data_IF_923477140820
#
_entry.id   IF_923477140820
#
_cell.length_a   1.000
_cell.length_b   1.000
_cell.length_c   1.000
_cell.angle_alpha   90.00
_cell.angle_beta   90.00
_cell.angle_gamma   90.00
#
_symmetry.space_group_name_H-M   'P 1'
#
loop_
_entity.id
_entity.type
_entity.pdbx_description
1 polymer ?
#
# COMPACT_ATOMS: atom_id res chain seq x y z
N UNK A 1 22.25 1.17 -13.80
CA UNK A 1 23.46 2.10 -14.04
C UNK A 1 23.09 3.42 -14.77
N UNK A 2 23.66 4.16 -14.77
CA UNK A 2 22.94 5.96 -15.59
C UNK A 2 23.22 5.98 -16.58
N UNK A 3 21.95 6.22 -17.63
CA UNK A 3 22.03 6.20 -18.88
C UNK A 3 23.01 7.59 -19.63
N UNK A 4 23.93 7.44 -19.46
CA UNK A 4 24.90 8.39 -19.86
C UNK A 4 24.91 9.48 -20.80
N UNK A 5 24.45 8.49 -22.51
CA UNK A 5 23.73 9.36 -23.17
C UNK A 5 22.71 10.19 -23.47
N UNK A 6 21.89 9.73 -22.69
CA UNK A 6 20.65 10.52 -22.49
C UNK A 6 20.49 11.88 -21.54
N UNK A 7 21.89 11.30 -20.37
CA UNK A 7 22.04 12.88 -19.33
C UNK A 7 22.77 13.37 -20.14
N UNK A 8 24.07 12.96 -21.10
CA UNK A 8 24.73 14.16 -21.81
C UNK A 8 23.53 15.26 -22.60
N UNK A 9 22.04 14.36 -23.30
CA UNK A 9 21.97 15.03 -24.05
C UNK A 9 20.96 15.95 -23.64
N UNK A 10 20.28 15.55 -22.31
CA UNK A 10 19.78 16.68 -20.90
C UNK A 10 20.51 17.74 -21.02
N UNK A 11 21.64 17.53 -20.49
CA UNK A 11 22.79 18.84 -20.40
C UNK A 11 23.04 19.72 -21.28
N UNK A 12 22.62 18.98 -22.76
CA UNK A 12 23.19 19.80 -23.50
C UNK A 12 21.77 20.72 -23.85
N UNK A 13 20.66 20.19 -24.03
CA UNK A 13 19.45 20.67 -23.85
C UNK A 13 19.52 22.09 -23.02
N UNK A 14 19.49 21.59 -21.61
CA UNK A 14 19.15 22.41 -20.24
C UNK A 14 20.42 23.64 -20.39
N UNK A 15 21.49 23.46 -20.59
CA UNK A 15 22.70 24.50 -20.47
C UNK A 15 23.12 24.80 -22.00
N UNK A 16 22.81 26.05 -22.80
CA UNK A 16 22.79 25.86 -23.99
C UNK A 16 24.60 26.48 -24.65
N UNK A 17 25.33 26.76 -23.42
CA UNK A 17 27.07 27.01 -23.95
C UNK A 17 27.59 25.89 -23.39
N UNK A 18 26.93 24.54 -23.67
CA UNK A 18 28.33 23.77 -23.78
C UNK A 18 28.89 23.28 -24.88
N UNK A 19 30.14 22.69 -25.04
CA UNK A 19 30.80 22.13 -26.02
C UNK A 19 31.11 20.36 -26.15
N UNK A 20 31.40 20.36 -24.73
CA UNK A 20 31.53 19.21 -24.29
C UNK A 20 31.13 18.57 -22.94
N UNK A 21 30.81 17.13 -22.83
CA UNK A 21 30.32 16.79 -21.47
C UNK A 21 31.04 15.59 -21.32
N UNK A 22 31.87 15.46 -20.03
CA UNK A 22 32.38 13.87 -19.65
C UNK A 22 31.84 13.63 -18.49
N UNK A 23 31.45 12.62 -18.19
CA UNK A 23 30.68 12.00 -17.27
C UNK A 23 32.09 10.66 -17.15
N UNK A 24 32.28 10.62 -15.22
CA UNK A 24 32.83 9.67 -14.92
C UNK A 24 32.64 8.83 -13.42
N UNK A 25 32.45 7.94 -13.78
CA UNK A 25 32.12 7.12 -12.10
C UNK A 25 33.50 7.94 -11.13
N UNK A 26 32.99 8.62 -9.94
CA UNK A 26 33.92 8.85 -8.32
C UNK A 26 33.53 7.86 -7.70
N UNK A 27 32.85 6.94 -7.61
CA UNK A 27 32.81 5.89 -6.45
C UNK A 27 31.80 5.29 -6.06
N UNK A 28 31.53 4.02 -5.10
CA UNK A 28 30.74 3.72 -4.97
C UNK A 28 30.61 3.41 -3.00
N UNK A 29 29.31 4.16 -2.75
CA UNK A 29 28.94 4.03 -1.27
C UNK A 29 28.46 2.96 -0.66
N UNK A 30 27.98 2.84 0.47
CA UNK A 30 27.22 1.16 0.68
C UNK A 30 25.83 1.53 0.26
N UNK A 31 24.95 2.80 -0.25
CA UNK A 31 23.81 3.34 -0.28
C UNK A 31 23.83 3.95 -1.68
N UNK A 32 25.08 3.50 -2.90
CA UNK A 32 24.60 4.12 -4.18
C UNK A 32 25.92 4.61 -4.58
N UNK A 33 26.38 5.17 -5.77
CA UNK A 33 27.19 6.29 -6.67
C UNK A 33 27.22 7.23 -6.96
N UNK A 34 28.34 8.00 -7.17
CA UNK A 34 28.70 9.45 -7.73
C UNK A 34 29.29 8.57 -8.36
N UNK A 35 28.43 10.00 -9.75
CA UNK A 35 29.24 10.33 -11.01
C UNK A 35 29.46 11.61 -10.92
N UNK A 36 31.07 12.34 -11.41
CA UNK A 36 31.43 13.41 -11.61
C UNK A 36 30.96 13.71 -13.22
N UNK A 37 30.61 14.53 -13.73
CA UNK A 37 29.71 15.66 -14.86
C UNK A 37 30.75 16.82 -14.88
N UNK A 38 31.74 16.88 -15.80
CA UNK A 38 32.90 18.17 -16.11
C UNK A 38 31.84 18.47 -17.49
N UNK A 39 31.44 19.80 -17.58
CA UNK A 39 30.91 20.68 -19.06
C UNK A 39 31.59 21.65 -19.49
N UNK A 40 32.65 21.22 -20.00
CA UNK A 40 33.11 22.16 -21.02
C UNK A 40 32.52 23.37 -21.78
N UNK A 41 32.62 24.76 -21.40
CA UNK A 41 31.78 25.75 -21.95
C UNK A 41 32.56 26.93 -22.62
N UNK A 42 32.13 28.06 -23.56
CA UNK A 42 32.75 28.98 -23.77
C UNK A 42 33.40 29.78 -22.46
N UNK A 43 33.34 29.85 -21.43
CA UNK A 43 33.82 30.47 -20.30
C UNK A 43 34.63 29.36 -18.92
N UNK A 44 34.91 28.47 -19.53
CA UNK A 44 35.68 27.42 -18.65
C UNK A 44 34.73 26.06 -18.19
N UNK A 45 35.17 25.20 -17.52
CA UNK A 45 34.96 24.49 -17.19
C UNK A 45 33.67 24.31 -15.59
N UNK A 46 32.58 23.78 -15.79
CA UNK A 46 31.91 23.99 -14.66
C UNK A 46 32.05 22.08 -14.20
N UNK A 47 31.83 21.83 -13.21
CA UNK A 47 31.84 20.88 -12.54
C UNK A 47 30.75 19.78 -11.49
N UNK A 48 29.56 19.00 -12.25
CA UNK A 48 29.06 18.75 -10.94
C UNK A 48 28.31 17.41 -10.37
N UNK A 49 27.98 16.13 -9.94
CA UNK A 49 27.89 15.45 -9.32
C UNK A 49 26.61 15.08 -9.46
N UNK A 50 26.25 14.10 -9.70
CA UNK A 50 24.79 13.22 -10.16
C UNK A 50 25.03 12.21 -8.63
N UNK A 51 24.55 11.81 -8.12
CA UNK A 51 23.85 10.23 -6.95
C UNK A 51 23.16 9.66 -7.61
N UNK A 52 23.38 8.64 -6.98
CA UNK A 52 22.57 7.34 -7.59
C UNK A 52 22.30 6.39 -6.47
N UNK A 53 20.95 5.96 -5.91
CA UNK A 53 20.68 4.78 -4.98
C UNK A 53 20.91 3.62 -5.23
N UNK A 54 21.20 2.77 -4.92
CA UNK A 54 20.69 1.56 -4.61
C UNK A 54 19.35 0.94 -4.56
N UNK A 55 19.28 -0.02 -5.80
CA UNK A 55 17.27 0.10 -5.81
C UNK A 55 17.05 -1.17 -4.76
N UNK A 56 17.30 -1.62 -3.61
CA UNK A 56 17.61 -3.20 -3.05
C UNK A 56 18.23 -2.55 -1.15
N UNK A 57 17.20 -2.65 -0.44
CA UNK A 57 17.03 -2.42 0.78
C UNK A 57 17.29 -0.95 1.52
N UNK A 58 16.92 -0.64 2.82
CA UNK A 58 16.98 0.62 3.09
C UNK A 58 16.41 1.41 3.07
N UNK A 59 14.78 0.75 2.46
CA UNK A 59 13.96 1.83 2.16
C UNK A 59 13.81 2.55 0.74
N UNK A 60 14.82 1.39 -0.13
CA UNK A 60 15.12 2.52 -1.51
C UNK A 60 14.82 1.52 -2.92
N UNK A 61 13.53 0.53 -2.33
CA UNK A 61 13.43 -0.43 -3.16
C UNK A 61 12.81 0.44 -4.47
N UNK A 62 11.84 0.70 -4.68
CA UNK A 62 10.97 1.63 -5.82
C UNK A 62 11.93 2.52 -6.26
N UNK A 63 11.83 2.72 -7.33
CA UNK A 63 12.14 4.34 -7.88
C UNK A 63 11.31 5.48 -7.15
N UNK A 64 10.05 5.72 -6.63
CA UNK A 64 9.35 6.56 -5.99
C UNK A 64 10.05 6.93 -4.99
N UNK A 65 10.91 5.75 -3.76
CA UNK A 65 11.37 5.87 -2.44
C UNK A 65 12.68 6.78 -2.89
N UNK A 66 13.30 6.47 -3.67
CA UNK A 66 14.07 7.09 -4.03
C UNK A 66 14.41 8.50 -4.51
N UNK A 67 13.13 8.66 -5.10
CA UNK A 67 13.00 10.65 -5.85
C UNK A 67 12.51 11.15 -4.61
N UNK A 68 11.94 10.41 -3.67
CA UNK A 68 11.81 11.18 -2.22
C UNK A 68 12.37 11.58 -1.54
N UNK A 69 13.51 10.61 -1.42
CA UNK A 69 14.68 11.37 -0.65
C UNK A 69 16.04 12.26 -1.55
N UNK A 70 15.51 12.17 -2.74
CA UNK A 70 16.50 12.97 -3.65
C UNK A 70 15.61 14.46 -3.73
N UNK A 71 14.56 14.42 -3.87
CA UNK A 71 13.61 15.73 -3.54
C UNK A 71 13.62 16.22 -2.58
N UNK A 72 13.73 15.61 -1.18
CA UNK A 72 13.87 15.99 0.22
C UNK A 72 15.40 16.64 0.63
N UNK A 73 16.56 16.03 -0.10
CA UNK A 73 17.99 16.72 -0.15
C UNK A 73 17.65 18.21 -1.16
N UNK A 74 17.19 17.74 -2.34
CA UNK A 74 16.86 18.99 -3.16
C UNK A 74 16.62 20.50 -2.15
N UNK A 75 15.64 20.25 -1.47
CA UNK A 75 14.83 20.89 -0.64
C UNK A 75 15.39 21.69 0.83
N UNK A 76 16.00 20.50 0.51
CA UNK A 76 17.00 20.71 2.61
C UNK A 76 18.18 21.43 2.39
N UNK A 77 19.37 20.83 1.37
CA UNK A 77 20.69 21.16 1.22
C UNK A 77 21.22 22.46 1.61
N UNK A 78 20.26 23.79 0.65
CA UNK A 78 20.25 24.61 0.29
C UNK A 78 20.04 25.47 2.10
N UNK A 79 19.47 25.05 3.24
CA UNK A 79 19.36 25.25 4.46
C UNK A 79 20.17 24.94 5.51
N UNK A 80 21.25 24.22 4.82
CA UNK A 80 22.20 23.93 5.76
C UNK A 80 23.92 24.50 5.34
N UNK A 81 24.41 25.60 6.46
CA UNK A 81 25.55 26.72 5.97
C UNK A 81 27.04 25.63 5.51
N UNK A 82 27.79 25.96 4.63
CA UNK A 82 28.69 25.13 3.92
C UNK A 82 28.48 23.96 3.41
N UNK A 83 26.95 24.03 3.14
CA UNK A 83 26.84 22.56 2.65
C UNK A 83 27.18 22.59 0.74
N UNK A 84 26.78 21.63 0.12
CA UNK A 84 26.65 21.36 -1.67
C UNK A 84 25.36 22.25 -1.52
N UNK A 85 25.22 22.56 -3.15
CA UNK A 85 23.86 22.63 -3.57
C UNK A 85 23.10 21.68 -3.72
N UNK A 86 21.81 21.53 -3.93
CA UNK A 86 21.02 20.50 -4.90
C UNK A 86 20.48 21.60 -5.84
N UNK A 87 20.61 20.79 -7.01
CA UNK A 87 20.86 21.96 -8.23
C UNK A 87 19.10 21.54 -9.09
N UNK A 88 19.17 19.79 -9.06
CA UNK A 88 17.80 19.53 -9.44
C UNK A 88 17.86 17.80 -9.12
N UNK A 89 16.43 17.71 -9.88
CA UNK A 89 16.32 16.03 -9.16
C UNK A 89 15.84 15.80 -11.11
N UNK A 90 16.29 14.63 -11.20
CA UNK A 90 16.31 14.01 -12.51
C UNK A 90 15.37 12.50 -12.37
N UNK A 91 14.78 12.01 -13.68
CA UNK A 91 13.93 11.17 -13.79
C UNK A 91 14.45 10.33 -15.20
N UNK A 92 15.24 9.00 -15.09
CA UNK A 92 15.22 8.28 -16.65
C UNK A 92 13.62 8.20 -16.69
N UNK A 93 12.82 8.28 -17.56
CA UNK A 93 11.85 7.84 -18.76
C UNK A 93 11.79 6.43 -19.05
N UNK A 94 10.84 5.96 -19.63
CA UNK A 94 10.24 4.24 -20.17
C UNK A 94 11.03 4.70 -21.30
N UNK A 95 10.98 5.55 -22.01
CA UNK A 95 11.50 6.38 -23.14
C UNK A 95 13.42 6.56 -23.26
N UNK A 96 13.98 5.84 -22.04
CA UNK A 96 15.11 6.32 -22.11
C UNK A 96 15.13 7.83 -21.91
N UNK A 97 14.75 8.34 -22.04
CA UNK A 97 14.85 9.94 -21.90
C UNK A 97 15.44 10.53 -20.55
N UNK A 98 15.82 11.61 -19.85
CA UNK A 98 15.74 12.23 -19.08
C UNK A 98 15.00 13.55 -19.09
N UNK A 99 14.22 14.00 -17.56
CA UNK A 99 13.64 14.90 -17.21
C UNK A 99 13.75 15.05 -16.03
N UNK A 100 13.21 17.12 -15.75
CA UNK A 100 13.18 16.94 -14.77
C UNK A 100 12.10 17.00 -13.96
N UNK A 101 12.11 16.71 -12.49
CA UNK A 101 11.18 16.73 -11.62
C UNK A 101 11.45 17.39 -10.78
N UNK A 102 12.78 18.17 -10.35
CA UNK A 102 12.76 19.03 -9.20
C UNK A 102 12.13 19.88 -9.27
N UNK A 103 12.11 20.94 -7.84
CA UNK A 103 11.71 22.62 -8.10
C UNK A 103 10.08 22.46 -8.22
N UNK A 104 9.05 21.37 -7.91
CA UNK A 104 8.01 21.13 -7.94
C UNK A 104 7.69 21.51 -6.16
N UNK A 105 6.33 22.34 -5.70
CA UNK A 105 6.24 23.18 -4.65
C UNK A 105 5.23 21.98 -3.84
N UNK A 106 4.71 21.25 -4.38
CA UNK A 106 3.43 20.25 -4.28
C UNK A 106 3.53 19.24 -5.71
N UNK A 107 2.71 18.20 -5.27
CA UNK A 107 2.63 16.93 -6.17
C UNK A 107 1.43 16.45 -6.30
N UNK A 108 1.17 15.88 -7.26
CA UNK A 108 -0.57 15.86 -7.39
C UNK A 108 -0.83 14.59 -7.97
N UNK A 109 -1.84 13.36 -8.09
CA UNK A 109 -1.94 12.54 -8.63
C UNK A 109 -3.58 12.63 -9.39
N UNK A 110 -3.14 12.82 -10.61
CA UNK A 110 -4.45 12.34 -11.24
C UNK A 110 -4.80 10.85 -11.55
N UNK A 111 -6.46 11.19 -11.18
CA UNK A 111 -6.25 9.51 -11.56
C UNK A 111 -8.33 9.55 -12.00
N UNK A 112 -8.29 8.24 -12.66
CA UNK A 112 -10.44 7.85 -12.84
C UNK A 112 -11.07 8.17 -11.72
N UNK A 113 -11.94 8.70 -12.07
CA UNK A 113 -13.38 8.54 -11.20
C UNK A 113 -13.82 7.03 -11.28
N UNK A 114 -13.86 6.72 -9.69
CA UNK A 114 -14.42 5.41 -9.29
C UNK A 114 -15.72 6.02 -9.46
N UNK A 115 -16.71 4.81 -9.61
CA UNK A 115 -18.06 4.90 -8.93
C UNK A 115 -18.99 3.92 -8.38
N UNK A 116 -19.83 3.58 -7.49
CA UNK A 116 -20.69 2.85 -6.63
C UNK A 116 -20.95 3.21 -5.11
N UNK A 117 -21.08 2.64 -4.40
CA UNK A 117 -21.07 2.16 -2.90
C UNK A 117 -20.32 1.89 -2.18
N UNK A 118 -19.43 2.38 -1.48
CA UNK A 118 -18.75 1.63 -0.85
C UNK A 118 -18.97 1.08 0.29
N UNK A 119 -18.27 -0.01 0.34
CA UNK A 119 -19.10 -1.51 1.58
C UNK A 119 -19.14 -0.76 2.99
N UNK A 120 -18.70 0.31 3.40
CA UNK A 120 -18.68 1.16 5.19
C UNK A 120 -20.70 0.61 5.00
N UNK A 121 -21.27 1.50 3.65
CA UNK A 121 -22.79 1.40 3.89
C UNK A 121 -23.33 -0.22 4.37
N UNK A 122 -22.67 -1.00 3.34
CA UNK A 122 -23.49 -1.93 3.81
C UNK A 122 -23.41 -2.40 5.02
N UNK A 123 -21.94 -2.56 5.91
CA UNK A 123 -21.31 -2.99 7.42
C UNK A 123 -22.69 -2.14 8.40
N UNK A 124 -23.16 -0.67 7.78
CA UNK A 124 -24.19 0.23 8.80
C UNK A 124 -25.14 -0.66 8.33
N UNK A 125 -25.52 -1.20 7.58
CA UNK A 125 -27.00 -1.93 7.70
C UNK A 125 -26.89 -3.15 8.15
N UNK A 126 -25.76 -3.94 8.57
CA UNK A 126 -25.25 -5.50 9.17
C UNK A 126 -26.28 -4.95 10.30
N UNK A 127 -25.89 -4.04 10.86
CA UNK A 127 -26.58 -3.85 12.64
C UNK A 127 -28.29 -3.61 12.82
N UNK A 128 -28.60 -3.96 11.50
CA UNK A 128 -30.13 -3.86 11.22
C UNK A 128 -30.47 -5.63 10.93
N UNK A 129 -29.80 -6.39 10.59
CA UNK A 129 -29.76 -7.90 10.37
C UNK A 129 -29.55 -8.52 11.72
N UNK A 130 -30.44 -10.01 11.48
CA UNK A 130 -29.74 -11.50 12.30
C UNK A 130 -28.77 -11.73 11.53
N UNK A 131 -28.71 -11.90 10.36
CA UNK A 131 -28.17 -12.55 9.39
C UNK A 131 -27.72 -12.15 8.59
N UNK A 132 -26.97 -12.51 7.45
CA UNK A 132 -26.32 -12.13 6.20
C UNK A 132 -27.29 -12.36 5.21
N UNK A 133 -28.03 -11.74 4.33
CA UNK A 133 -27.88 -12.17 2.93
C UNK A 133 -27.82 -12.28 1.92
N UNK A 134 -28.20 -12.44 0.66
CA UNK A 134 -27.31 -13.25 -0.55
C UNK A 134 -26.92 -12.19 -1.28
N UNK A 135 -27.24 -11.38 -1.08
CA UNK A 135 -26.50 -9.71 -1.64
C UNK A 135 -25.33 -9.31 -0.85
N UNK A 136 -25.56 -9.85 0.26
CA UNK A 136 -24.17 -9.27 1.69
C UNK A 136 -23.31 -10.83 1.23
N UNK A 137 -23.34 -11.95 0.78
CA UNK A 137 -23.10 -13.34 0.65
C UNK A 137 -22.50 -13.19 -0.05
N UNK A 138 -22.81 -12.82 -1.53
CA UNK A 138 -22.29 -12.42 -2.74
C UNK A 138 -20.96 -11.16 -2.71
N UNK A 139 -20.94 -10.29 -2.19
CA UNK A 139 -20.27 -9.20 -1.99
C UNK A 139 -18.93 -9.97 -1.12
N UNK A 140 -19.26 -10.93 0.06
CA UNK A 140 -17.94 -11.32 0.68
C UNK A 140 -17.31 -12.07 -0.19
N UNK A 141 -17.83 -13.16 -1.47
CA UNK A 141 -17.45 -13.56 -2.16
C UNK A 141 -16.97 -13.21 -2.86
N UNK A 142 -17.05 -12.09 -3.92
CA UNK A 142 -16.70 -11.09 -5.05
C UNK A 142 -15.25 -11.03 -3.97
N UNK A 143 -15.52 -9.91 -2.92
CA UNK A 143 -14.10 -9.65 -1.91
C UNK A 143 -12.97 -10.81 -2.30
N UNK A 144 -13.49 -12.02 -1.88
CA UNK A 144 -12.52 -13.16 -0.90
C UNK A 144 -11.99 -13.49 -2.23
N UNK A 145 -12.53 -13.65 -3.39
CA UNK A 145 -12.11 -14.02 -5.06
C UNK A 145 -10.99 -13.22 -5.36
N UNK A 146 -11.37 -12.35 -5.45
CA UNK A 146 -10.57 -11.34 -5.66
C UNK A 146 -9.19 -11.33 -4.83
N UNK A 147 -9.44 -11.32 -3.93
CA UNK A 147 -8.00 -11.42 -3.20
C UNK A 147 -7.27 -12.98 -3.35
N UNK A 148 -7.89 -13.65 -3.14
CA UNK A 148 -7.25 -14.97 -3.79
C UNK A 148 -6.69 -14.90 -5.00
N UNK A 149 -7.19 -13.98 -5.92
CA UNK A 149 -6.68 -13.81 -7.46
C UNK A 149 -5.53 -12.94 -7.04
N UNK A 150 -5.23 -12.18 -6.92
CA UNK A 150 -4.02 -11.20 -6.73
C UNK A 150 -3.18 -11.54 -5.66
N UNK A 151 -3.61 -12.35 -4.72
CA UNK A 151 -2.19 -12.80 -3.58
C UNK A 151 -1.93 -14.07 -4.04
N UNK A 152 -2.51 -14.66 -5.19
CA UNK A 152 -2.16 -16.02 -6.53
C UNK A 152 -0.66 -15.55 -6.81
N UNK A 153 -0.45 -14.25 -7.54
CA UNK A 153 0.66 -13.89 -7.94
C UNK A 153 2.18 -13.68 -6.60
N UNK A 154 2.93 -14.50 -6.82
CA UNK A 154 4.09 -14.37 -5.62
C UNK A 154 5.29 -13.93 -5.90
N UNK A 155 5.81 -13.36 -5.55
CA UNK A 155 7.42 -12.71 -5.53
C UNK A 155 8.56 -13.55 -4.70
N UNK A 156 9.97 -14.16 -5.17
CA UNK A 156 10.59 -14.23 -4.25
C UNK A 156 11.57 -12.90 -3.87
N UNK A 157 11.26 -12.47 -2.59
CA UNK A 157 12.26 -11.08 -2.21
C UNK A 157 12.28 -11.60 -0.91
N UNK A 158 13.16 -11.67 -0.20
CA UNK A 158 13.10 -11.79 0.74
C UNK A 158 13.27 -10.10 1.77
N UNK A 159 14.07 -9.02 1.03
CA UNK A 159 14.20 -7.67 1.11
C UNK A 159 12.71 -7.14 1.40
N UNK A 160 11.71 -7.41 0.38
CA UNK A 160 10.06 -6.66 -0.07
C UNK A 160 9.47 -7.62 1.58
N UNK A 161 9.26 -8.58 1.59
CA UNK A 161 9.22 -8.84 3.10
C UNK A 161 9.48 -8.25 4.24
N UNK A 162 10.55 -8.68 4.37
CA UNK A 162 11.29 -7.69 5.51
C UNK A 162 10.80 -6.28 5.77
N UNK A 163 10.86 -5.39 4.77
CA UNK A 163 10.58 -4.62 4.49
C UNK A 163 8.97 -4.10 5.00
N UNK A 164 8.18 -4.79 4.35
CA UNK A 164 6.80 -5.04 4.38
C UNK A 164 6.13 -4.82 6.01
N UNK A 165 7.11 -6.16 6.83
CA UNK A 165 6.76 -6.24 7.94
C UNK A 165 7.25 -4.88 8.92
N UNK A 166 8.63 -4.69 8.45
CA UNK A 166 9.18 -3.46 9.48
C UNK A 166 7.81 -2.25 9.08
N UNK A 167 7.40 -1.58 7.65
CA UNK A 167 6.60 -0.68 7.66
C UNK A 167 5.02 -1.09 8.31
N UNK A 168 4.83 -1.90 8.35
CA UNK A 168 3.64 -2.45 8.98
C UNK A 168 3.57 -1.88 10.24
N UNK A 169 4.78 -1.72 11.47
CA UNK A 169 4.77 -1.75 12.44
C UNK A 169 5.72 -0.01 12.42
N UNK A 170 6.87 0.13 11.72
CA UNK A 170 7.15 1.60 11.70
C UNK A 170 6.81 2.95 10.87
N UNK A 171 6.46 2.75 9.61
CA UNK A 171 6.01 3.43 8.97
C UNK A 171 4.90 4.25 9.50
N UNK A 172 4.56 5.85 8.82
CA UNK A 172 4.22 6.81 9.60
C UNK A 172 2.60 6.78 8.92
N UNK A 173 2.39 5.94 8.11
CA UNK A 173 0.87 5.80 7.55
C UNK A 173 0.67 4.20 8.40
N UNK A 174 0.88 3.51 9.04
CA UNK A 174 0.87 2.38 10.02
C UNK A 174 1.34 2.48 11.49
N UNK A 175 1.43 0.90 12.13
CA UNK A 175 1.42 1.06 13.39
C UNK A 175 1.85 2.58 14.53
N UNK A 176 2.99 2.73 14.20
CA UNK A 176 3.83 3.93 14.85
C UNK A 176 3.14 5.46 14.26
N UNK A 177 3.22 5.36 13.34
CA UNK A 177 2.38 6.58 12.80
C UNK A 177 1.27 6.86 12.87
N UNK A 178 0.36 5.45 13.41
CA UNK A 178 -1.44 6.28 13.47
C UNK A 178 -1.14 6.41 15.11
N UNK A 179 -0.38 5.66 15.66
CA UNK A 179 -0.40 6.34 17.15
C UNK A 179 0.34 7.85 17.59
N UNK A 180 0.75 8.14 16.89
CA UNK A 180 1.17 9.61 16.67
C UNK A 180 0.01 10.17 16.53
N UNK A 181 -0.92 10.04 15.98
CA UNK A 181 -2.16 11.32 15.69
C UNK A 181 -3.10 10.85 17.23
N UNK A 182 -2.82 10.11 17.89
CA UNK A 182 -3.87 10.09 18.82
C UNK A 182 -3.95 11.21 19.89
N UNK A 183 -4.57 11.53 20.47
CA UNK A 183 -4.87 12.48 21.29
C UNK A 183 -4.46 12.44 22.59
N UNK A 184 -3.79 12.91 23.44
CA UNK A 184 -3.70 12.74 24.97
C UNK A 184 -4.41 12.30 25.77
N UNK A 185 -4.17 10.93 26.71
CA UNK A 185 -5.42 10.40 27.34
C UNK A 185 -6.52 9.44 26.80
N UNK A 186 -6.23 9.19 25.66
CA UNK A 186 -6.78 8.33 24.81
C UNK A 186 -6.04 6.96 25.15
N UNK A 187 -4.53 6.59 25.44
CA UNK A 187 -3.93 6.01 25.48
C UNK A 187 -3.02 5.92 26.29
N UNK A 188 -2.52 5.42 27.12
CA UNK A 188 -1.31 6.08 27.71
C UNK A 188 0.24 5.80 26.72
N UNK A 189 1.18 6.24 26.30
CA UNK A 189 2.07 6.18 25.81
C UNK A 189 2.56 4.79 26.40
N UNK A 190 2.83 4.13 27.32
CA UNK A 190 3.30 2.99 27.77
C UNK A 190 2.43 1.63 27.27
N UNK A 191 1.17 2.22 27.33
CA UNK A 191 0.34 0.76 26.42
C UNK A 191 0.35 1.06 24.57
N UNK A 192 0.94 2.21 24.18
CA UNK A 192 1.28 1.74 22.99
C UNK A 192 2.44 1.25 22.30
N UNK A 193 3.46 1.93 23.36
CA UNK A 193 4.79 0.88 23.10
C UNK A 193 4.53 -0.40 23.36
N UNK A 194 3.86 -1.09 24.85
CA UNK A 194 3.32 -2.10 24.56
C UNK A 194 3.38 -3.17 23.42
N UNK A 195 2.13 -2.33 22.66
CA UNK A 195 1.10 -3.00 21.53
C UNK A 195 2.35 -3.07 20.19
N UNK A 196 2.49 -1.72 20.19
CA UNK A 196 4.69 -1.95 19.47
C UNK A 196 5.47 -2.90 19.72
N UNK A 197 5.88 -2.91 21.10
CA UNK A 197 6.71 -4.36 21.63
C UNK A 197 5.98 -5.66 20.98
N UNK A 198 4.87 -5.56 21.26
CA UNK A 198 4.38 -7.40 21.01
C UNK A 198 4.32 -7.24 19.36
N UNK A 199 4.14 -6.08 18.77
CA UNK A 199 4.31 -6.79 17.56
C UNK A 199 5.65 -6.75 16.37
N UNK A 200 6.60 -5.92 17.36
CA UNK A 200 7.91 -6.41 17.14
C UNK A 200 8.78 -7.76 17.10
N UNK A 201 7.96 -8.17 18.15
CA UNK A 201 8.31 -9.83 18.44
C UNK A 201 7.59 -10.41 17.69
N UNK A 202 6.45 -10.21 16.92
CA UNK A 202 5.88 -10.68 15.67
C UNK A 202 7.14 -10.84 14.16
N UNK A 203 7.33 -9.69 14.44
CA UNK A 203 8.35 -9.45 12.96
C UNK A 203 9.37 -10.10 13.44
N UNK A 204 9.59 -11.04 14.62
CA UNK A 204 11.18 -12.02 14.20
C UNK A 204 10.56 -13.32 14.10
N UNK A 205 9.19 -13.82 14.65
CA UNK A 205 8.48 -15.12 14.12
C UNK A 205 8.20 -14.75 12.58
N UNK A 206 7.78 -13.78 11.55
CA UNK A 206 6.98 -13.68 10.23
C UNK A 206 8.61 -13.71 9.65
N UNK A 207 9.71 -13.40 9.94
CA UNK A 207 10.71 -12.81 9.05
C UNK A 207 10.69 -14.21 7.85
N UNK A 208 11.11 -15.40 8.97
CA UNK A 208 11.41 -16.68 7.86
C UNK A 208 10.83 -16.87 7.07
N UNK A 209 9.46 -16.44 7.22
CA UNK A 209 8.14 -16.52 6.16
C UNK A 209 8.01 -15.87 4.92
N UNK A 210 8.94 -15.38 4.34
CA UNK A 210 8.89 -14.59 3.36
C UNK A 210 8.58 -15.34 2.18
N UNK A 211 8.33 -16.56 2.00
CA UNK A 211 7.44 -17.27 0.64
C UNK A 211 6.07 -16.66 0.78
N UNK A 212 5.45 -16.23 1.90
CA UNK A 212 4.25 -15.65 2.07
C UNK A 212 4.31 -14.84 1.02
N UNK A 213 5.02 -13.70 0.40
CA UNK A 213 5.01 -12.61 -0.25
C UNK A 213 4.60 -12.67 -1.60
N UNK A 214 3.08 -12.01 -1.54
CA UNK A 214 2.41 -11.56 -2.50
C UNK A 214 2.34 -10.57 -2.93
N UNK A 215 1.51 -10.21 -4.30
CA UNK A 215 0.55 -8.83 -4.10
C UNK A 215 -0.17 -9.00 -3.96
N UNK A 216 -0.40 -7.34 -2.96
CA UNK A 216 -1.14 -6.79 -2.34
C UNK A 216 -2.09 -5.64 -2.47
N UNK A 217 -3.04 -5.23 -2.22
CA UNK A 217 -4.22 -4.02 -2.08
C UNK A 217 -3.06 -2.83 -1.16
N UNK A 218 -3.07 -3.26 -0.23
CA UNK A 218 -2.17 -2.96 1.15
C UNK A 218 -3.16 -1.99 1.87
N UNK A 219 -4.06 -1.76 1.68
CA UNK A 219 -5.58 -1.17 2.15
C UNK A 219 -7.09 -1.20 1.78
N UNK A 220 -6.75 -2.51 1.62
CA UNK A 220 -8.50 -3.14 1.51
C UNK A 220 -9.31 -2.88 2.32
N UNK A 221 -9.77 -1.91 2.83
CA UNK A 221 -10.68 -1.45 3.94
C UNK A 221 -11.86 -1.30 3.65
N UNK A 222 -13.09 -1.32 3.74
CA UNK A 222 -14.22 -0.76 3.27
C UNK A 222 -14.57 0.38 2.53
N UNK A 223 -13.90 1.59 3.08
CA UNK A 223 -14.30 2.50 2.02
C UNK A 223 -13.46 2.69 0.81
N UNK A 224 -12.43 1.71 0.46
CA UNK A 224 -11.76 1.86 -0.82
C UNK A 224 -12.45 0.42 -1.60
N UNK A 225 -13.32 0.23 -1.15
CA UNK A 225 -14.33 -0.86 -1.87
C UNK A 225 -15.47 -0.22 -2.31
N UNK A 226 -15.81 -0.13 -3.53
CA UNK A 226 -16.68 0.34 -4.05
C UNK A 226 -17.72 -0.08 -5.04
N UNK A 227 -18.50 -1.15 -4.32
CA UNK A 227 -20.03 -2.12 -5.19
C UNK A 227 -20.48 -0.81 -6.27
N UNK A 228 -20.57 -1.55 -7.41
CA UNK A 228 -21.46 -0.89 -8.48
C UNK A 228 -22.63 -1.44 -8.13
N UNK A 229 -23.67 -0.19 -8.67
CA UNK A 229 -25.73 -0.74 -8.70
C UNK A 229 -25.44 -1.48 -9.80
N UNK A 230 -25.77 -2.64 -9.76
CA UNK A 230 -27.10 -2.99 -10.49
C UNK A 230 -27.27 -2.70 -11.68
N UNK A 231 -26.59 -2.29 -13.10
CA UNK A 231 -27.46 -1.51 -14.61
C UNK A 231 -28.62 -1.85 -14.45
N UNK A 232 -29.74 -1.10 -14.11
CA UNK A 232 -30.91 -1.19 -14.89
C UNK A 232 -31.01 -1.18 -15.96
N UNK A 233 -31.34 -1.68 -16.74
CA UNK A 233 -31.09 -1.81 -18.69
C UNK A 233 -31.73 -0.57 -18.97
N UNK A 234 -31.57 0.79 -17.93
CA UNK A 234 -32.12 2.06 -19.26
C UNK A 234 -31.24 2.96 -18.58
N UNK A 235 -30.12 2.86 -19.23
CA UNK A 235 -29.51 4.67 -19.70
C UNK A 235 -28.77 4.60 -20.57
N UNK A 236 -28.63 4.21 -21.96
CA UNK A 236 -27.01 4.66 -22.62
C UNK A 236 -26.72 6.06 -22.34
N UNK A 237 -26.18 6.39 -20.77
CA UNK A 237 -25.52 7.23 -20.98
C UNK A 237 -23.92 7.06 -21.53
N UNK A 238 -23.61 7.72 -23.07
CA UNK A 238 -22.75 7.21 -23.54
C UNK A 238 -21.80 8.37 -22.41
N UNK A 239 -20.50 7.49 -21.79
CA UNK A 239 -19.25 8.25 -21.49
C UNK A 239 -19.03 9.60 -22.70
N UNK A 240 -18.94 11.08 -22.08
CA UNK A 240 -18.10 11.57 -22.69
C UNK A 240 -16.76 11.23 -23.69
N UNK A 241 -17.01 11.32 -24.89
CA UNK A 241 -15.61 11.32 -25.31
C UNK A 241 -14.46 11.52 -24.76
N UNK A 242 -13.08 11.00 -24.28
CA UNK A 242 -12.40 11.50 -23.89
C UNK A 242 -11.77 12.58 -24.40
N UNK A 243 -11.90 13.60 -24.40
CA UNK A 243 -11.64 14.94 -24.61
C UNK A 243 -9.67 15.00 -24.26
N UNK A 244 -9.25 13.88 -23.80
CA UNK A 244 -8.10 13.98 -23.75
C UNK A 244 -7.35 13.19 -24.65
N UNK A 245 -6.31 13.72 -26.06
CA UNK A 245 -5.70 12.02 -26.19
C UNK A 245 -5.20 11.51 -25.46
N UNK A 246 -5.37 9.37 -25.91
CA UNK A 246 -4.91 8.54 -24.88
C UNK A 246 -3.55 8.98 -24.92
N UNK A 247 -3.09 9.29 -23.05
CA UNK A 247 -1.67 9.29 -22.39
C UNK A 247 -0.73 8.14 -23.03
N UNK A 248 0.13 8.02 -23.51
CA UNK A 248 0.47 7.40 -24.08
C UNK A 248 0.50 6.17 -23.18
N UNK A 249 0.10 4.92 -22.94
CA UNK A 249 0.10 3.61 -22.08
C UNK A 249 1.55 4.00 -21.78
N UNK A 250 1.64 4.27 -20.51
CA UNK A 250 3.14 3.93 -20.08
C UNK A 250 3.23 2.45 -19.96
N UNK A 251 4.25 1.99 -20.71
CA UNK A 251 3.77 0.40 -20.69
C UNK A 251 4.16 0.05 -19.67
N UNK A 252 3.23 -0.91 -19.52
CA UNK A 252 3.04 -2.10 -18.01
C UNK A 252 4.06 -2.50 -17.97
N UNK A 253 4.86 -2.82 -17.04
CA UNK A 253 6.19 -3.58 -16.65
C UNK A 253 5.70 -4.81 -17.79
N UNK A 254 6.44 -5.26 -18.93
CA UNK A 254 6.21 -6.73 -19.44
C UNK A 254 7.77 -7.19 -18.69
N UNK A 255 6.28 -7.98 -17.89
CA UNK A 255 6.67 -9.47 -17.21
C UNK A 255 7.80 -10.05 -18.46
N UNK A 256 9.02 -10.03 -18.56
CA UNK A 256 9.76 -11.18 -19.16
C UNK A 256 8.52 -12.52 -19.44
N UNK A 257 8.65 -12.77 -20.84
CA UNK A 257 8.08 -13.98 -20.98
C UNK A 257 6.38 -14.26 -21.13
N UNK A 258 5.81 -13.60 -21.32
CA UNK A 258 3.84 -13.89 -21.43
C UNK A 258 4.12 -14.30 -23.10
N UNK A 259 3.82 -15.66 -22.74
CA UNK A 259 2.98 -16.08 -24.12
C UNK A 259 1.95 -15.91 -24.42
N UNK A 260 1.84 -16.07 -25.54
CA UNK A 260 0.35 -15.52 -26.73
C UNK A 260 -0.64 -16.29 -25.94
N UNK A 261 -0.80 -17.34 -25.32
CA UNK A 261 -1.75 -18.29 -24.78
C UNK A 261 -2.13 -17.73 -23.40
N UNK A 262 -1.37 -16.34 -22.82
CA UNK A 262 -1.37 -16.05 -21.41
C UNK A 262 -2.45 -14.70 -21.39
N UNK A 263 -2.01 -13.97 -22.75
CA UNK A 263 -3.12 -12.87 -22.89
C UNK A 263 -4.45 -13.26 -23.34
N UNK A 264 -4.34 -14.57 -24.19
CA UNK A 264 -5.78 -15.58 -24.55
C UNK A 264 -6.61 -15.53 -23.23
N UNK A 265 -5.87 -16.52 -21.95
CA UNK A 265 -6.75 -16.36 -21.03
C UNK A 265 -6.38 -15.60 -20.18
N UNK A 266 -6.34 -14.21 -20.06
CA UNK A 266 -6.57 -13.45 -19.65
C UNK A 266 -7.78 -12.61 -19.97
N UNK A 267 -8.19 -12.29 -21.35
CA UNK A 267 -9.52 -11.98 -22.52
C UNK A 267 -10.29 -12.99 -21.38
N UNK A 268 -10.36 -14.22 -21.39
CA UNK A 268 -11.42 -15.17 -21.55
C UNK A 268 -11.41 -15.02 -19.64
N UNK A 269 -10.71 -15.02 -19.13
CA UNK A 269 -10.86 -15.02 -17.41
C UNK A 269 -11.78 -13.83 -17.09
N UNK A 270 -11.24 -12.79 -17.73
CA UNK A 270 -12.27 -11.29 -17.75
C UNK A 270 -13.72 -11.22 -17.75
N UNK A 271 -14.40 -12.58 -18.17
CA UNK A 271 -15.74 -12.93 -18.19
C UNK A 271 -16.23 -14.07 -17.80
N UNK A 272 -15.30 -14.52 -16.45
CA UNK A 272 -16.14 -15.26 -15.25
C UNK A 272 -17.19 -14.31 -14.57
N UNK A 273 -18.33 -14.42 -14.76
CA UNK A 273 -19.41 -13.32 -14.27
C UNK A 273 -19.83 -13.79 -12.83
N UNK A 274 -19.15 -12.73 -12.45
CA UNK A 274 -19.20 -12.09 -11.47
C UNK A 274 -20.50 -11.25 -11.41
N UNK A 275 -21.72 -12.05 -10.65
CA UNK A 275 -22.95 -11.14 -10.42
C UNK A 275 -22.74 -9.78 -9.59
N UNK A 276 -21.81 -9.44 -9.22
CA UNK A 276 -21.74 -8.24 -8.50
C UNK A 276 -20.41 -7.69 -8.32
N UNK A 277 -20.30 -6.45 -9.28
CA UNK A 277 -18.77 -5.80 -9.47
C UNK A 277 -18.22 -4.60 -8.71
N UNK A 278 -17.02 -4.34 -8.75
CA UNK A 278 -16.73 -3.69 -7.21
C UNK A 278 -15.34 -2.73 -8.13
N UNK A 279 -14.88 -1.79 -7.90
CA UNK A 279 -14.20 -0.91 -8.45
C UNK A 279 -13.14 -0.73 -6.41
N UNK A 280 -11.70 -0.43 -7.03
CA UNK A 280 -11.25 -0.30 -5.69
C UNK A 280 -10.45 1.21 -5.82
N UNK A 281 -10.33 1.26 -4.66
CA UNK A 281 -9.08 2.85 -4.49
C UNK A 281 -8.13 3.05 -3.68
N UNK A 282 -7.20 3.64 -3.83
CA UNK A 282 -5.90 4.21 -3.10
C UNK A 282 -5.60 2.80 -2.98
N UNK A 283 -4.41 2.98 -3.43
CA UNK A 283 -3.13 1.86 -3.07
C UNK A 283 -1.67 2.24 -2.59
N UNK A 284 -1.67 3.02 -1.73
CA UNK A 284 -0.98 4.08 -1.44
C UNK A 284 0.38 3.05 -0.76
N UNK A 285 -0.14 1.63 -0.14
CA UNK A 285 1.56 1.25 1.02
C UNK A 285 1.79 0.20 0.44
N UNK A 286 2.27 0.28 -0.99
CA UNK A 286 3.04 -0.71 -1.61
C UNK A 286 2.22 -1.80 -2.44
N UNK A 287 3.16 -2.56 -3.44
CA UNK A 287 2.29 -3.58 -4.54
C UNK A 287 2.75 -5.00 -3.77
N UNK A 288 3.31 -5.14 -2.86
CA UNK A 288 3.71 -6.47 -2.71
C UNK A 288 3.87 -6.62 -0.51
N UNK A 289 3.42 -7.61 0.04
CA UNK A 289 3.18 -8.08 1.19
C UNK A 289 2.76 -9.28 1.33
N UNK A 290 2.15 -9.75 2.76
CA UNK A 290 1.83 -10.57 3.12
C UNK A 290 0.00 -10.58 3.51
N UNK A 291 -0.54 -11.58 2.88
CA UNK A 291 -2.46 -11.52 2.22
C UNK A 291 -2.97 -11.14 3.47
N UNK A 292 -2.49 -11.41 5.15
CA UNK A 292 -2.91 -11.14 5.79
C UNK A 292 -2.95 -9.62 6.39
N UNK A 293 -2.27 -8.28 5.55
CA UNK A 293 -2.47 -7.34 5.67
C UNK A 293 -3.84 -6.82 5.23
N UNK A 294 -4.20 -7.32 3.50
CA UNK A 294 -5.65 -7.08 3.36
C UNK A 294 -6.94 -8.33 3.50
N UNK A 295 -6.87 -9.27 4.49
CA UNK A 295 -7.69 -9.63 5.21
C UNK A 295 -7.95 -8.77 6.16
N UNK A 296 -6.94 -8.53 7.34
CA UNK A 296 -6.91 -7.73 8.26
C UNK A 296 -7.95 -6.51 8.01
N UNK A 297 -7.19 -5.68 6.75
CA UNK A 297 -7.45 -4.46 6.81
C UNK A 297 -9.25 -4.27 6.50
N UNK A 298 -10.10 -5.55 5.90
CA UNK A 298 -11.20 -5.62 5.66
C UNK A 298 -12.26 -5.98 6.89
N UNK A 299 -11.07 -7.37 7.43
CA UNK A 299 -12.16 -8.46 8.93
C UNK A 299 -12.09 -7.29 9.89
N UNK A 300 -11.55 -6.32 10.60
CA UNK A 300 -11.08 -5.42 11.66
C UNK A 300 -12.39 -4.68 11.49
N UNK A 301 -13.15 -4.20 10.38
CA UNK A 301 -13.98 -3.79 10.09
C UNK A 301 -15.57 -4.38 10.91
N UNK A 302 -15.63 -5.67 10.41
CA UNK A 302 -16.35 -6.72 11.18
C UNK A 302 -16.47 -6.51 12.62
N UNK A 303 -15.28 -6.86 13.07
CA UNK A 303 -15.36 -6.39 14.81
C UNK A 303 -15.59 -5.00 14.86
N UNK A 304 -15.24 -4.29 14.28
CA UNK A 304 -15.45 -2.46 15.24
C UNK A 304 -17.00 -2.24 14.86
N UNK A 305 -17.55 -2.62 13.67
CA UNK A 305 -18.92 -2.55 13.57
C UNK A 305 -19.81 -2.92 14.13
N UNK A 306 -19.44 -4.14 15.16
CA UNK A 306 -19.79 -5.18 15.49
C UNK A 306 -19.61 -4.62 17.43
N UNK A 307 -18.61 -4.32 17.49
CA UNK A 307 -18.49 -3.73 19.08
C UNK A 307 -19.13 -2.52 19.22
N UNK A 308 -19.17 -1.72 18.03
CA UNK A 308 -19.74 -0.02 18.12
C UNK A 308 -21.56 -0.24 18.53
N UNK A 309 -22.00 -1.38 18.09
CA UNK A 309 -23.30 -1.83 17.71
C UNK A 309 -24.01 -2.80 19.06
N UNK A 310 -23.75 -3.41 18.82
CA UNK A 310 -23.56 -4.52 19.89
C UNK A 310 -22.57 -4.70 21.15
N UNK A 311 -21.16 -4.64 21.43
CA UNK A 311 -20.48 -3.72 22.44
C UNK A 311 -19.93 -5.66 22.38
N UNK A 312 -19.97 -6.81 21.35
CA UNK A 312 -19.89 -7.71 21.22
C UNK A 312 -19.40 -7.74 19.39
N UNK A 313 -18.89 -8.93 19.19
CA UNK A 313 -18.96 -9.75 17.92
C UNK A 313 -19.77 -10.87 17.44
N UNK A 314 -20.88 -10.65 16.96
CA UNK A 314 -22.26 -11.00 16.50
C UNK A 314 -23.12 -10.94 15.54
N UNK A 315 -24.03 -11.95 15.33
CA UNK A 315 -24.88 -11.56 14.27
C UNK A 315 -24.28 -11.65 12.65
N UNK A 316 -25.05 -10.50 12.36
CA UNK A 316 -24.00 -10.46 10.66
C UNK A 316 -22.99 -10.20 10.32
N UNK A 317 -21.76 -9.74 11.41
CA UNK A 317 -21.15 -9.36 11.72
C UNK A 317 -19.65 -10.84 12.10
N UNK A 318 -20.37 -11.44 12.50
CA UNK A 318 -19.58 -12.54 12.97
C UNK A 318 -19.54 -13.55 11.84
N UNK A 319 -21.38 -13.50 11.39
CA UNK A 319 -21.38 -14.42 9.87
C UNK A 319 -20.23 -13.65 9.07
N UNK A 320 -20.19 -12.26 8.54
CA UNK A 320 -19.37 -11.81 7.53
C UNK A 320 -17.84 -12.43 8.43
N UNK A 321 -17.30 -12.06 8.95
CA UNK A 321 -16.02 -12.05 9.64
C UNK A 321 -15.74 -13.59 9.27
N UNK A 322 -16.28 -14.65 9.81
CA UNK A 322 -16.46 -15.97 9.53
C UNK A 322 -16.20 -16.50 8.28
N UNK A 323 -17.24 -16.05 7.19
CA UNK A 323 -17.35 -16.69 5.72
C UNK A 323 -16.20 -15.78 5.05
N UNK A 324 -15.91 -14.75 5.35
CA UNK A 324 -14.71 -14.14 5.11
C UNK A 324 -13.34 -14.69 4.72
N UNK A 325 -12.99 -15.27 5.93
CA UNK A 325 -12.00 -16.02 6.48
C UNK A 325 -11.79 -17.56 6.10
N UNK A 326 -13.41 -18.35 5.88
CA UNK A 326 -13.26 -19.62 5.86
C UNK A 326 -13.11 -19.42 4.22
N UNK A 327 -13.83 -18.62 3.71
CA UNK A 327 -13.68 -18.69 2.30
C UNK A 327 -12.45 -18.48 1.43
N UNK A 328 -11.75 -17.58 2.15
CA UNK A 328 -10.47 -17.00 1.60
C UNK A 328 -9.44 -18.34 1.83
N UNK A 329 -9.38 -18.63 2.92
CA UNK A 329 -8.86 -19.97 3.20
C UNK A 329 -8.79 -21.81 2.14
N UNK A 330 -10.35 -21.54 2.26
CA UNK A 330 -10.99 -22.55 1.24
C UNK A 330 -10.59 -22.38 -0.30
N UNK A 331 -10.31 -21.10 -0.77
CA UNK A 331 -9.83 -20.97 -2.30
C UNK A 331 -8.40 -20.61 -2.22
N UNK A 332 -7.84 -20.77 -1.46
CA UNK A 332 -5.79 -20.02 -0.93
C UNK A 332 -5.37 -21.31 -0.50
N UNK A 333 -5.94 -22.23 0.06
CA UNK A 333 -5.27 -23.09 0.73
C UNK A 333 -4.21 -22.64 2.06
N UNK A 334 -4.21 -21.57 2.26
CA UNK A 334 -3.68 -20.68 3.07
C UNK A 334 -3.87 -20.87 4.59
N UNK A 335 -3.78 -21.94 5.38
CA UNK A 335 -4.22 -22.23 7.02
C UNK A 335 -3.14 -21.94 7.92
N UNK A 336 -2.16 -21.31 7.26
CA UNK A 336 -1.02 -20.49 7.98
C UNK A 336 -1.71 -18.96 8.21
N UNK A 337 -2.53 -18.37 7.46
CA UNK A 337 -3.10 -17.38 7.79
C UNK A 337 -3.48 -16.79 8.73
N UNK A 338 -4.27 -17.68 10.00
CA UNK A 338 -4.30 -17.51 11.34
C UNK A 338 -3.22 -17.32 12.69
N UNK A 339 -2.45 -17.81 11.92
CA UNK A 339 -0.71 -17.99 12.99
C UNK A 339 0.06 -16.68 12.14
N UNK A 340 -0.62 -15.85 11.46
CA UNK A 340 0.34 -14.44 10.78
C UNK A 340 -0.22 -13.41 10.93
N UNK A 341 -1.78 -13.51 11.48
CA UNK A 341 -2.83 -11.88 11.19
C UNK A 341 -2.18 -10.80 12.12
N UNK A 342 -1.96 -11.46 13.27
CA UNK A 342 -2.06 -10.44 14.91
C UNK A 342 -1.01 -9.35 14.73
N UNK A 343 -0.35 -9.02 14.38
CA UNK A 343 0.87 -7.41 13.74
C UNK A 343 -0.46 -6.97 13.10
N UNK A 344 -0.89 -7.49 12.08
CA UNK A 344 -1.86 -6.81 10.92
C UNK A 344 -2.54 -6.52 12.10
N UNK A 345 -3.22 -7.21 12.48
CA UNK A 345 -4.44 -6.50 13.40
C UNK A 345 -4.27 -5.82 14.65
N UNK A 346 -3.04 -5.72 15.22
CA UNK A 346 -2.52 -4.68 15.60
C UNK A 346 -2.44 -3.21 15.22
N UNK A 347 -1.87 -3.40 13.53
CA UNK A 347 -1.85 -1.90 12.66
C UNK A 347 -3.48 -1.57 12.80
N UNK A 348 -4.03 -2.82 12.36
CA UNK A 348 -5.78 -1.98 11.66
C UNK A 348 -6.66 -2.17 13.22
N UNK A 349 -6.34 -2.21 14.13
CA UNK A 349 -7.12 -2.07 15.77
C UNK A 349 -7.01 -0.70 15.81
N UNK A 350 -5.47 -0.55 15.75
CA UNK A 350 -5.34 0.73 16.23
C UNK A 350 -5.95 2.14 15.39
N UNK A 351 -5.94 1.91 14.16
CA UNK A 351 -6.79 2.46 13.16
C UNK A 351 -7.96 2.50 13.23
N UNK A 352 -8.70 1.40 13.79
CA UNK A 352 -10.29 1.83 13.88
C UNK A 352 -10.48 2.12 15.23
N UNK A 353 -9.58 2.17 16.28
CA UNK A 353 -9.65 2.73 17.62
C UNK A 353 -9.54 4.46 17.34
N UNK A 354 -8.89 4.82 16.74
CA UNK A 354 -8.18 6.40 16.61
C UNK A 354 -9.63 6.89 16.55
N UNK A 355 -9.55 8.13 17.59
CA UNK A 355 -10.64 8.98 18.22
C UNK A 355 -10.74 10.29 16.77
N UNK A 356 -9.58 10.42 16.83
CA UNK A 356 -9.54 11.44 15.12
C UNK A 356 -10.40 10.84 13.95
N UNK A 357 -9.97 9.20 13.47
CA UNK A 357 -10.46 8.56 12.28
C UNK A 357 -11.91 8.39 12.58
N UNK A 358 -12.42 8.17 14.02
CA UNK A 358 -13.32 7.67 14.63
C UNK A 358 -14.17 8.35 15.41
N UNK A 359 -14.53 9.62 15.55
CA UNK A 359 -15.14 10.69 17.00
C UNK A 359 -16.32 9.66 18.12
N UNK A 360 -17.21 8.95 17.21
CA UNK A 360 -18.10 8.42 17.49
C UNK A 360 -18.11 7.51 18.03
N UNK A 361 -16.70 6.45 18.41
CA UNK A 361 -16.68 5.56 19.04
C UNK A 361 -16.37 6.31 20.75
N UNK A 362 -17.29 5.67 21.50
CA UNK A 362 -17.29 5.76 23.13
C UNK A 362 -15.83 4.91 23.84
N UNK A 363 -15.06 5.38 25.15
CA UNK A 363 -13.98 5.12 25.54
C UNK A 363 -13.49 3.44 25.69
N UNK A 364 -15.15 3.11 26.29
CA UNK A 364 -15.17 1.42 26.54
C UNK A 364 -14.89 0.25 24.93
N UNK A 365 -15.80 1.31 24.23
CA UNK A 365 -15.59 0.36 22.93
C UNK A 365 -14.50 0.55 22.44
N UNK A 366 -13.30 1.30 22.54
CA UNK A 366 -11.89 1.63 22.42
C UNK A 366 -11.10 0.79 22.94
N UNK A 367 -11.40 0.72 24.41
CA UNK A 367 -11.12 -0.28 25.19
C UNK A 367 -11.46 -1.89 24.91
N UNK A 368 -12.06 -2.50 24.36
CA UNK A 368 -12.45 -3.40 23.77
C UNK A 368 -11.45 -4.02 22.73
N UNK A 369 -11.88 -2.75 21.54
CA UNK A 369 -10.57 -3.14 20.46
C UNK A 369 -8.88 -3.21 21.10
N UNK A 370 -9.01 -2.59 22.04
CA UNK A 370 -7.15 -2.51 22.40
C UNK A 370 -7.40 -4.09 23.41
N UNK A 371 -7.99 -4.34 23.85
CA UNK A 371 -8.10 -5.90 24.63
C UNK A 371 -8.16 -6.77 23.66
N UNK A 372 -8.89 -6.91 22.22
CA UNK A 372 -8.79 -7.64 21.24
C UNK A 372 -7.39 -7.50 20.67
N UNK A 373 -6.40 -6.54 20.23
CA UNK A 373 -5.28 -6.23 19.60
C UNK A 373 -4.64 -6.70 21.15
N UNK A 374 -4.33 -6.58 21.82
CA UNK A 374 -3.46 -7.33 23.04
C UNK A 374 -3.52 -8.37 22.89
N UNK A 375 -4.75 -8.97 23.07
CA UNK A 375 -4.87 -10.60 23.48
C UNK A 375 -4.48 -11.45 22.03
N UNK A 376 -4.82 -10.88 21.05
CA UNK A 376 -4.48 -11.60 19.66
C UNK A 376 -2.69 -11.38 19.16
N UNK A 377 -2.10 -10.48 19.85
CA UNK A 377 -0.60 -10.26 19.81
C UNK A 377 -0.01 -11.28 20.81
N UNK A 378 -0.69 -11.58 22.20
CA UNK A 378 -0.32 -12.39 23.46
C UNK A 378 -1.14 -14.19 22.67
N UNK A 379 -1.60 -14.29 21.94
CA UNK A 379 -1.95 -16.18 21.02
C UNK A 379 -1.13 -16.38 19.89
N UNK A 380 -0.78 -17.48 19.73
CA UNK A 380 0.39 -17.79 18.99
C UNK A 380 -0.32 -18.23 17.58
N UNK A 381 -2.17 -18.20 17.73
CA UNK A 381 -2.58 -18.63 16.43
C UNK A 381 -4.23 -17.62 16.48
N UNK A 382 -4.84 -16.39 15.88
CA UNK A 382 -5.64 -16.40 16.28
C UNK A 382 -6.94 -17.57 15.67
N UNK A 383 -7.90 -17.13 16.55
CA UNK A 383 -9.13 -18.74 16.58
C UNK A 383 -10.40 -17.99 16.91
N UNK A 384 -10.96 -18.38 15.31
CA UNK A 384 -12.08 -17.59 14.83
C UNK A 384 -13.35 -17.43 15.78
N UNK A 385 -13.65 -18.46 16.15
CA UNK A 385 -14.18 -19.09 17.04
C UNK A 385 -14.65 -18.59 18.98
N UNK A 386 -13.19 -17.87 19.23
CA UNK A 386 -13.16 -17.23 20.50
C UNK A 386 -13.04 -15.96 20.15
N UNK A 387 -13.44 -15.39 19.06
CA UNK A 387 -13.04 -13.77 18.61
C UNK A 387 -13.91 -13.18 19.56
N UNK A 388 -14.89 -13.11 20.83
CA UNK A 388 -15.42 -12.44 22.00
C UNK A 388 -14.17 -12.87 23.16
N UNK A 389 -13.72 -13.79 23.25
CA UNK A 389 -12.77 -14.31 24.40
C UNK A 389 -11.72 -12.94 23.99
N UNK A 390 -11.34 -12.75 23.34
CA UNK A 390 -9.89 -11.13 22.30
C UNK A 390 -10.84 -10.26 23.42
N UNK A 391 -11.66 -10.03 23.85
CA UNK A 391 -12.38 -8.75 24.31
C UNK A 391 -12.33 -8.69 25.70
N UNK A 392 -11.81 -9.78 26.37
CA UNK A 392 -11.80 -9.79 27.71
C UNK A 392 -12.99 -10.28 28.46
#
# INVERSE_FOLDING_TARGET
MINEEALKAYLKKEFKDIIQVDIRKLGSGVQGSGFLIEMKTQSGIRSYVVKTLLSEGLGHDYPSDRAAVFLLDLDEYKNLPRHVKGIDVLAEMEDGSIKSIGGGREYYLLMERGTGRHYFNDLTEFSKKDSLDEIDRKKIEAMTSYLAEIHSVKKDSKTLYWRKLRDTVGHGECLMGVFDTYPDGTLSYYEMANIIKKSVDWIARLKPKYRRLCQIHGDFHPGNIWFQEARSQKSEVRSPATIFPPFPQSGGFALLGESPEATEAKEKRGKGGFDIDFVLLDRSRGPWGDSADDITALTINYIFFSIRHHGSVKGSYFEGLRMFFEKYVALTGDEELYSVVAPFFAFRGAVVANPVFYPDLTLDQRKLIFRFVNNVLDDDKFRLEKVNDYLG
#
